data_IF_909331926938
#
_entry.id   IF_909331926938
#
_cell.length_a   1.000
_cell.length_b   1.000
_cell.length_c   1.000
_cell.angle_alpha   90.00
_cell.angle_beta   90.00
_cell.angle_gamma   90.00
#
_symmetry.space_group_name_H-M   'P 1'
#
loop_
_entity.id
_entity.type
_entity.pdbx_description
1 polymer ?
#
# COMPACT_ATOMS: atom_id res chain seq x y z
N UNK A 1 23.12 12.50 8.93
CA UNK A 1 23.50 11.47 9.84
C UNK A 1 23.54 10.22 8.82
N UNK A 2 24.48 9.34 8.46
CA UNK A 2 25.23 7.60 7.83
C UNK A 2 25.53 6.73 9.11
N UNK A 3 24.73 6.25 9.06
CA UNK A 3 24.93 5.30 10.39
C UNK A 3 24.89 3.27 9.23
N UNK A 4 25.63 2.73 10.38
CA UNK A 4 25.73 1.02 10.09
C UNK A 4 25.89 0.26 10.93
N UNK A 5 25.73 -0.94 10.75
CA UNK A 5 24.97 -1.97 11.75
C UNK A 5 23.67 -1.71 12.68
N UNK A 6 23.72 -2.16 13.67
CA UNK A 6 22.87 -2.15 15.12
C UNK A 6 22.41 -1.01 15.35
N UNK A 7 21.87 -0.33 15.57
CA UNK A 7 21.76 0.98 16.64
C UNK A 7 20.16 1.33 16.43
N UNK A 8 19.75 2.35 17.28
CA UNK A 8 18.23 2.96 17.71
C UNK A 8 18.59 4.65 17.23
N UNK A 9 18.04 5.45 16.76
CA UNK A 9 18.31 6.79 16.38
C UNK A 9 16.53 7.38 16.90
N UNK A 10 16.70 8.37 17.80
CA UNK A 10 15.46 9.27 18.33
C UNK A 10 15.94 10.75 17.75
N UNK A 11 14.74 11.49 17.16
CA UNK A 11 14.97 12.97 17.31
C UNK A 11 13.81 13.38 16.77
N UNK A 12 14.02 14.90 16.66
CA UNK A 12 12.86 15.62 16.38
C UNK A 12 12.57 15.96 14.70
N UNK A 13 13.34 16.14 13.85
CA UNK A 13 13.47 16.05 12.37
C UNK A 13 14.97 15.14 12.25
N UNK A 14 15.20 14.10 11.30
CA UNK A 14 16.15 13.23 10.84
C UNK A 14 16.14 13.09 9.21
N UNK A 15 17.30 13.42 8.80
CA UNK A 15 17.83 13.18 7.86
C UNK A 15 19.35 12.34 8.06
N UNK A 16 18.64 10.63 6.98
CA UNK A 16 19.52 9.90 7.48
C UNK A 16 19.55 8.87 6.17
N UNK A 17 20.94 8.17 6.07
CA UNK A 17 21.19 6.78 5.40
C UNK A 17 21.71 5.34 6.22
N UNK A 18 20.95 4.89 6.11
CA UNK A 18 20.87 3.73 7.28
C UNK A 18 21.62 2.13 6.41
N UNK A 19 22.21 1.67 6.90
CA UNK A 19 22.46 0.27 6.53
C UNK A 19 22.60 -0.59 7.64
N UNK A 20 21.82 -2.27 7.43
CA UNK A 20 21.63 -2.73 8.85
C UNK A 20 20.51 -2.65 9.48
N UNK A 21 20.16 -3.20 10.77
CA UNK A 21 19.27 -3.41 11.62
C UNK A 21 19.04 -2.27 12.65
N UNK A 22 17.85 -1.51 12.09
CA UNK A 22 17.71 -0.30 12.85
C UNK A 22 16.76 0.14 13.54
N UNK A 23 15.92 0.92 14.56
CA UNK A 23 15.00 1.41 14.81
C UNK A 23 15.44 3.05 15.20
N UNK A 24 14.43 4.17 14.25
CA UNK A 24 13.93 5.23 13.94
C UNK A 24 13.01 5.81 14.66
N UNK A 25 12.75 6.68 15.69
CA UNK A 25 11.95 6.85 16.03
C UNK A 25 12.11 8.67 15.68
N UNK A 26 10.86 9.51 15.26
CA UNK A 26 10.75 11.17 15.15
C UNK A 26 9.53 11.73 14.53
N UNK A 27 9.74 13.27 14.57
CA UNK A 27 8.47 13.50 14.39
C UNK A 27 8.10 13.62 12.96
N UNK A 28 9.56 14.16 11.75
CA UNK A 28 10.11 14.69 10.98
C UNK A 28 11.07 13.65 10.24
N UNK A 29 10.87 12.73 9.16
CA UNK A 29 11.95 11.72 8.92
C UNK A 29 11.99 11.91 7.34
N UNK A 30 13.16 12.03 6.91
CA UNK A 30 13.98 11.44 5.55
C UNK A 30 14.99 10.68 5.61
N UNK A 31 14.20 9.39 5.18
CA UNK A 31 15.29 8.22 4.98
C UNK A 31 15.42 7.45 4.11
N UNK A 32 16.97 6.97 3.91
CA UNK A 32 17.25 6.36 3.41
C UNK A 32 17.67 4.82 3.46
N UNK A 33 16.87 3.76 3.67
CA UNK A 33 16.65 2.47 4.30
C UNK A 33 17.48 1.45 3.86
N UNK A 34 18.23 0.08 4.26
CA UNK A 34 18.13 -1.02 3.12
C UNK A 34 18.52 -2.05 4.86
N UNK A 35 17.82 -3.43 4.15
CA UNK A 35 17.82 -4.49 5.60
C UNK A 35 16.90 -4.50 6.15
N UNK A 36 16.65 -4.14 7.69
CA UNK A 36 15.80 -4.88 8.46
C UNK A 36 15.23 -3.18 9.04
N UNK A 37 14.50 -2.90 9.17
CA UNK A 37 14.08 -1.72 9.95
C UNK A 37 12.90 -1.55 10.33
N UNK A 38 12.21 -0.67 11.56
CA UNK A 38 11.15 -0.06 12.03
C UNK A 38 11.41 1.18 12.07
N UNK A 39 10.31 1.96 11.51
CA UNK A 39 10.20 3.33 11.70
C UNK A 39 8.87 3.92 11.75
N UNK A 40 8.97 4.80 12.96
CA UNK A 40 8.10 5.78 13.47
C UNK A 40 8.07 6.91 14.23
N UNK A 41 7.05 7.72 13.29
CA UNK A 41 6.72 9.68 13.12
C UNK A 41 5.71 9.76 12.39
N UNK A 42 5.37 11.26 12.74
CA UNK A 42 4.55 11.74 11.88
C UNK A 42 4.88 11.67 10.46
N UNK A 43 5.69 12.63 10.28
CA UNK A 43 5.83 12.84 8.41
C UNK A 43 7.25 11.87 8.13
N UNK A 44 6.83 11.25 7.37
CA UNK A 44 7.87 10.35 6.53
C UNK A 44 7.76 10.13 5.38
N UNK A 45 9.03 10.49 4.68
CA UNK A 45 9.86 10.23 3.49
C UNK A 45 10.93 9.13 3.30
N UNK A 46 10.37 8.02 2.43
CA UNK A 46 11.24 7.36 2.80
C UNK A 46 11.85 6.62 1.42
N UNK A 47 12.82 6.02 1.36
CA UNK A 47 13.53 5.21 0.48
C UNK A 47 13.53 3.94 1.17
N UNK A 48 13.12 2.89 0.57
CA UNK A 48 13.49 1.23 1.79
C UNK A 48 13.93 0.39 0.78
N UNK A 49 14.58 -0.79 0.87
CA UNK A 49 14.91 -2.08 0.77
C UNK A 49 15.18 -2.88 2.22
N UNK A 50 14.24 -4.53 1.36
CA UNK A 50 14.71 -5.49 2.72
C UNK A 50 13.16 -5.21 3.39
N UNK A 51 13.21 -5.88 4.44
CA UNK A 51 12.17 -5.98 5.38
C UNK A 51 11.72 -5.24 6.26
N UNK A 52 10.64 -4.38 6.56
CA UNK A 52 9.98 -2.99 6.96
C UNK A 52 9.60 -2.92 7.51
N UNK A 53 8.58 -2.32 8.99
CA UNK A 53 7.89 -1.68 9.70
C UNK A 53 7.97 -0.69 9.84
N UNK A 54 6.49 -0.15 9.43
CA UNK A 54 6.91 1.23 9.16
C UNK A 54 5.59 2.05 9.54
N UNK A 55 5.21 2.97 10.31
CA UNK A 55 4.45 3.49 11.38
C UNK A 55 4.34 4.98 11.16
N UNK A 56 3.11 6.00 11.00
CA UNK A 56 3.46 6.97 10.82
C UNK A 56 1.67 7.88 10.45
N UNK A 57 1.45 9.53 10.56
CA UNK A 57 0.24 9.84 10.16
C UNK A 57 0.89 9.92 8.46
N UNK A 58 1.71 10.82 7.74
CA UNK A 58 1.74 11.09 6.51
C UNK A 58 2.96 10.27 5.94
N UNK A 59 2.73 9.27 5.15
CA UNK A 59 3.68 8.23 4.40
C UNK A 59 3.80 9.14 3.06
N UNK A 60 5.38 9.10 2.45
CA UNK A 60 5.45 9.08 0.87
C UNK A 60 6.52 7.65 0.99
N UNK A 61 6.50 6.88 0.30
CA UNK A 61 7.08 6.15 0.44
C UNK A 61 7.84 4.85 -0.79
N UNK A 62 8.80 4.87 -1.34
CA UNK A 62 9.56 3.93 -2.11
C UNK A 62 10.38 2.63 -2.20
N UNK A 63 9.71 1.35 -1.89
CA UNK A 63 10.69 0.34 -1.67
C UNK A 63 10.26 -0.65 -2.21
N UNK A 64 11.24 -1.92 -2.02
CA UNK A 64 10.96 -3.49 -2.07
C UNK A 64 11.03 -4.42 -1.38
N UNK A 65 10.58 -5.42 -1.86
CA UNK A 65 10.67 -6.88 -0.60
C UNK A 65 9.08 -7.44 0.16
N UNK A 66 9.81 -6.79 1.13
CA UNK A 66 8.68 -7.15 2.14
C UNK A 66 8.01 -6.52 3.57
N UNK A 67 7.06 -5.51 3.66
CA UNK A 67 6.77 -4.45 3.95
C UNK A 67 5.18 -4.76 5.14
N UNK A 68 5.41 -4.02 6.22
CA UNK A 68 4.19 -3.60 7.10
C UNK A 68 3.80 -1.78 7.11
N UNK A 69 3.05 -1.50 6.40
CA UNK A 69 2.79 0.04 6.53
C UNK A 69 1.81 0.20 6.99
N UNK A 70 1.56 1.16 8.20
CA UNK A 70 0.52 1.83 8.54
C UNK A 70 1.06 3.21 8.90
N UNK A 71 -0.89 3.91 8.17
CA UNK A 71 -0.75 5.42 8.12
C UNK A 71 -2.19 5.84 7.75
N UNK A 72 -2.33 7.30 8.03
CA UNK A 72 -3.68 8.21 7.86
C UNK A 72 -3.32 8.38 6.18
N UNK A 73 -2.47 8.67 6.11
CA UNK A 73 -2.49 9.27 4.59
C UNK A 73 -1.31 8.73 3.67
N UNK A 74 -1.26 8.01 2.73
CA UNK A 74 0.02 7.21 2.76
C UNK A 74 0.04 7.31 0.72
N UNK A 75 0.94 7.32 0.59
CA UNK A 75 1.59 7.48 -1.30
C UNK A 75 2.70 6.71 -1.26
N UNK A 76 2.44 5.31 -1.89
CA UNK A 76 3.27 4.56 -2.11
C UNK A 76 3.64 4.02 -3.71
N UNK A 77 5.19 3.65 -3.83
CA UNK A 77 5.65 2.82 -5.13
C UNK A 77 6.33 1.81 -4.62
N UNK A 78 5.64 0.88 -4.79
CA UNK A 78 6.07 -0.74 -4.04
C UNK A 78 6.30 -1.96 -5.11
N UNK A 79 7.01 -2.93 -5.28
CA UNK A 79 7.43 -4.41 -5.37
C UNK A 79 7.63 -5.29 -4.11
N UNK A 80 7.24 -6.20 -4.16
CA UNK A 80 6.97 -7.07 -3.48
C UNK A 80 5.88 -7.67 -2.46
N UNK A 81 5.98 -8.12 -1.61
CA UNK A 81 5.32 -8.18 -0.70
C UNK A 81 4.42 -7.33 0.32
N UNK A 82 3.32 -6.62 0.72
CA UNK A 82 3.27 -6.10 1.45
C UNK A 82 1.65 -6.38 2.03
N UNK A 83 1.48 -5.80 3.51
CA UNK A 83 0.36 -4.79 4.27
C UNK A 83 0.49 -3.78 4.25
N UNK A 84 -0.76 -2.87 4.05
CA UNK A 84 -1.22 -1.69 3.89
C UNK A 84 -2.34 -1.07 4.90
N UNK A 85 -2.47 -0.61 5.79
CA UNK A 85 -3.07 -0.11 6.74
C UNK A 85 -3.44 1.30 6.41
N UNK A 86 -4.35 1.87 6.33
CA UNK A 86 -4.64 3.10 6.23
C UNK A 86 -5.81 4.02 5.69
N UNK A 87 -6.24 5.51 6.05
CA UNK A 87 -7.59 6.10 6.17
C UNK A 87 -7.68 6.44 4.45
N UNK A 88 -6.62 6.64 3.86
CA UNK A 88 -6.38 7.37 2.51
C UNK A 88 -5.06 7.10 2.02
N UNK A 89 -5.34 6.31 0.79
CA UNK A 89 -4.16 5.66 0.00
C UNK A 89 -4.26 5.67 -1.24
N UNK A 90 -2.69 5.89 -1.42
CA UNK A 90 -2.82 6.32 -3.51
C UNK A 90 -1.45 4.93 -3.29
N UNK A 91 -1.59 3.98 -4.10
CA UNK A 91 -1.09 3.01 -4.54
C UNK A 91 -0.34 2.28 -5.77
N UNK A 92 0.55 2.16 -5.96
CA UNK A 92 1.18 1.84 -7.23
C UNK A 92 2.26 0.36 -7.16
N UNK A 93 1.87 -0.75 -7.70
CA UNK A 93 2.85 -1.63 -7.29
C UNK A 93 2.56 -3.13 -8.39
N UNK A 94 3.48 -3.90 -7.71
CA UNK A 94 3.66 -5.54 -8.39
C UNK A 94 3.48 -6.02 -7.35
N UNK A 95 2.81 -7.82 -7.61
CA UNK A 95 3.07 -8.74 -6.91
C UNK A 95 1.99 -8.74 -5.91
N UNK A 96 2.23 -9.44 -4.37
CA UNK A 96 0.83 -9.96 -3.71
C UNK A 96 0.68 -8.62 -2.94
N UNK A 97 -0.59 -8.17 -2.90
CA UNK A 97 -1.14 -7.23 -1.58
C UNK A 97 -2.02 -7.47 -0.66
N UNK A 98 -2.45 -7.16 0.71
CA UNK A 98 -3.37 -6.78 1.18
C UNK A 98 -3.57 -5.39 2.05
N UNK A 99 -4.78 -4.78 1.77
CA UNK A 99 -5.26 -3.20 1.65
C UNK A 99 -6.51 -2.95 2.62
N UNK A 100 -6.32 -2.50 3.88
CA UNK A 100 -6.96 -1.94 4.61
C UNK A 100 -7.64 -0.94 4.96
N UNK A 101 -8.74 0.06 5.01
CA UNK A 101 -9.42 1.32 5.06
C UNK A 101 -10.48 1.52 4.26
N UNK A 102 -10.18 3.25 4.54
CA UNK A 102 -11.68 3.85 4.00
C UNK A 102 -11.90 4.11 2.45
N UNK A 103 -10.67 5.08 2.23
CA UNK A 103 -10.49 5.42 0.42
C UNK A 103 -9.38 5.15 0.13
N UNK A 104 -9.05 4.16 -1.56
CA UNK A 104 -8.36 3.97 -2.29
C UNK A 104 -8.18 4.15 -3.40
N UNK A 105 -6.96 4.76 -3.93
CA UNK A 105 -6.95 4.61 -5.57
C UNK A 105 -5.47 3.56 -5.80
N UNK A 106 -6.09 3.23 -6.89
CA UNK A 106 -4.62 1.70 -6.45
C UNK A 106 -4.78 1.42 -8.39
N UNK A 107 -3.04 1.59 -8.62
CA UNK A 107 -2.86 0.71 -10.35
C UNK A 107 -1.97 -0.11 -9.46
N UNK A 108 -2.02 -1.35 -9.76
CA UNK A 108 -1.25 -2.93 -9.44
C UNK A 108 -1.53 -3.93 -10.43
N UNK A 109 -0.49 -4.76 -10.31
CA UNK A 109 -0.39 -6.13 -11.17
C UNK A 109 -0.47 -7.20 -10.42
N UNK A 110 -1.17 -8.62 -10.47
CA UNK A 110 -0.67 -9.31 -9.24
C UNK A 110 -1.54 -10.25 -8.54
N UNK A 111 -1.52 -10.38 -7.61
CA UNK A 111 -2.49 -10.98 -6.81
C UNK A 111 -3.09 -10.25 -5.77
N UNK A 112 -3.93 -9.71 -5.41
CA UNK A 112 -4.55 -8.94 -5.00
C UNK A 112 -6.20 -9.37 -3.51
N UNK A 113 -5.83 -8.67 -2.66
CA UNK A 113 -7.28 -8.41 -1.75
C UNK A 113 -7.42 -7.26 -0.88
N UNK A 114 -8.08 -6.72 -1.66
CA UNK A 114 -8.42 -5.08 -0.92
C UNK A 114 -10.25 -4.86 -0.31
N UNK A 115 -10.09 -4.77 0.98
CA UNK A 115 -11.50 -4.31 1.24
C UNK A 115 -11.23 -2.80 2.11
N UNK A 116 -12.53 -1.80 1.25
CA UNK A 116 -12.63 -0.53 1.40
C UNK A 116 -14.27 -0.19 1.37
N UNK A 117 -14.22 1.40 1.90
CA UNK A 117 -15.51 1.99 1.74
C UNK A 117 -15.70 2.54 0.36
N UNK A 118 -14.75 3.19 -0.23
CA UNK A 118 -14.83 3.66 -1.68
C UNK A 118 -13.24 3.63 -2.34
N UNK A 119 -13.29 2.71 -3.48
CA UNK A 119 -12.12 2.34 -4.29
C UNK A 119 -12.16 3.04 -5.75
N UNK A 120 -11.56 2.81 -6.33
CA UNK A 120 -10.83 3.38 -7.56
C UNK A 120 -9.75 2.35 -8.54
N UNK A 121 -9.96 1.35 -8.79
CA UNK A 121 -8.61 0.77 -9.06
C UNK A 121 -8.36 0.20 -10.53
N UNK A 122 -7.08 0.21 -10.69
CA UNK A 122 -6.76 -0.28 -12.34
C UNK A 122 -6.09 -1.85 -11.61
N UNK A 123 -6.28 -2.82 -12.34
CA UNK A 123 -5.60 -4.57 -11.84
C UNK A 123 -5.60 -5.52 -13.21
N UNK A 124 -4.90 -6.19 -12.78
CA UNK A 124 -4.63 -7.19 -13.90
C UNK A 124 -4.22 -8.51 -12.89
N UNK A 125 -4.28 -9.25 -13.36
CA UNK A 125 -4.09 -10.90 -13.30
C UNK A 125 -5.36 -11.52 -12.14
N UNK A 126 -4.95 -11.24 -10.63
CA UNK A 126 -6.07 -12.11 -9.95
C UNK A 126 -6.85 -11.01 -8.41
N UNK A 127 -7.80 -11.05 -9.04
CA UNK A 127 -8.22 -10.03 -7.54
C UNK A 127 -9.54 -10.66 -6.90
N UNK A 128 -9.72 -10.34 -5.57
CA UNK A 128 -11.00 -9.98 -4.08
C UNK A 128 -10.83 -9.07 -3.47
N UNK A 129 -12.13 -8.27 -3.81
CA UNK A 129 -12.68 -6.99 -3.53
C UNK A 129 -13.79 -6.89 -2.50
N UNK A 130 -13.75 -6.39 -2.10
CA UNK A 130 -14.76 -6.05 -0.83
C UNK A 130 -15.30 -4.10 -0.44
N UNK A 131 -16.09 -3.52 -0.51
CA UNK A 131 -16.48 -2.43 -0.42
C UNK A 131 -17.66 -1.60 -0.74
N UNK A 132 -18.10 -0.69 -0.39
CA UNK A 132 -19.22 -0.03 -0.41
C UNK A 132 -19.22 1.01 -1.91
N UNK A 133 -18.53 1.69 -2.13
CA UNK A 133 -18.60 2.06 -3.79
C UNK A 133 -17.16 1.60 -4.97
N UNK A 134 -17.70 1.05 -5.73
CA UNK A 134 -16.43 0.27 -6.41
C UNK A 134 -16.40 0.97 -8.00
N UNK A 135 -15.37 1.07 -8.31
CA UNK A 135 -14.86 1.58 -9.69
C UNK A 135 -13.65 0.68 -10.01
N UNK A 136 -13.68 0.35 -11.09
CA UNK A 136 -12.79 -0.82 -11.38
C UNK A 136 -12.57 -1.19 -12.58
N UNK A 137 -11.75 -1.01 -13.28
CA UNK A 137 -11.18 -1.48 -14.31
C UNK A 137 -9.78 -2.65 -14.60
N UNK A 138 -10.64 -3.46 -15.12
CA UNK A 138 -9.32 -4.48 -14.89
C UNK A 138 -9.34 -6.11 -16.04
N UNK A 139 -8.42 -6.66 -16.01
CA UNK A 139 -8.43 -7.95 -17.15
C UNK A 139 -7.93 -9.12 -15.98
N UNK A 140 -8.28 -10.26 -16.27
CA UNK A 140 -8.26 -11.78 -15.63
C UNK A 140 -9.26 -11.87 -15.23
N UNK A 141 -8.80 -13.07 -13.72
CA UNK A 141 -9.95 -13.14 -13.06
C UNK A 141 -10.49 -12.21 -11.34
N UNK A 142 -11.75 -12.04 -11.20
CA UNK A 142 -11.76 -11.27 -10.61
C UNK A 142 -13.37 -11.28 -9.30
N UNK A 143 -12.98 -11.69 -8.24
CA UNK A 143 -14.41 -11.68 -7.29
C UNK A 143 -14.88 -9.97 -6.76
N UNK A 144 -15.64 -9.49 -6.74
CA UNK A 144 -16.44 -8.29 -6.37
C UNK A 144 -17.63 -8.08 -5.61
N UNK A 145 -17.25 -7.93 -4.34
CA UNK A 145 -18.56 -7.87 -3.56
C UNK A 145 -18.42 -6.34 -3.24
N UNK A 146 -19.65 -5.43 -3.19
CA UNK A 146 -20.00 -4.15 -3.00
C UNK A 146 -21.21 -3.75 -3.06
N UNK A 147 -21.92 -2.53 -2.50
CA UNK A 147 -23.21 -2.10 -3.00
C UNK A 147 -23.37 -1.23 -4.28
N UNK A 148 -22.79 -0.55 -4.55
CA UNK A 148 -22.23 0.00 -5.79
C UNK A 148 -21.07 -0.27 -6.75
N UNK A 149 -21.15 -1.04 -7.87
CA UNK A 149 -19.81 -1.20 -8.47
C UNK A 149 -20.24 -0.81 -10.05
N UNK A 150 -19.44 0.18 -10.27
CA UNK A 150 -18.92 0.31 -12.14
C UNK A 150 -17.69 -0.42 -12.30
N UNK A 151 -17.97 -1.28 -13.31
CA UNK A 151 -17.03 -2.52 -13.50
C UNK A 151 -16.58 -2.21 -14.89
N UNK A 152 -15.20 -1.97 -15.35
CA UNK A 152 -15.34 -2.80 -16.99
C UNK A 152 -13.68 -3.21 -16.84
N UNK A 153 -13.97 -4.49 -17.72
CA UNK A 153 -13.00 -5.56 -17.78
C UNK A 153 -13.09 -6.57 -18.65
N UNK A 154 -12.12 -7.36 -18.77
CA UNK A 154 -12.20 -8.56 -19.65
C UNK A 154 -11.49 -9.95 -19.02
N UNK A 155 -12.09 -11.37 -19.04
CA UNK A 155 -11.98 -12.69 -18.18
C UNK A 155 -12.82 -13.07 -17.24
N UNK A 156 -12.83 -13.57 -16.22
CA UNK A 156 -13.31 -14.50 -15.42
C UNK A 156 -14.03 -13.41 -14.37
N UNK A 157 -15.35 -12.99 -13.87
CA UNK A 157 -16.27 -12.06 -13.01
C UNK A 157 -16.81 -12.80 -12.66
N UNK A 158 -16.88 -12.39 -11.05
CA UNK A 158 -17.77 -13.18 -10.09
C UNK A 158 -18.22 -11.81 -9.45
N UNK A 159 -19.37 -11.55 -9.34
CA UNK A 159 -19.92 -9.92 -8.94
C UNK A 159 -20.85 -9.68 -8.13
N UNK A 160 -21.17 -9.68 -6.60
CA UNK A 160 -22.29 -8.85 -6.12
C UNK A 160 -22.22 -7.82 -6.15
N UNK A 161 -23.70 -7.38 -6.02
CA UNK A 161 -23.86 -5.99 -5.38
C UNK A 161 -25.40 -5.42 -5.66
N UNK A 162 -25.76 -4.30 -4.87
CA UNK A 162 -27.05 -3.75 -5.00
C UNK A 162 -26.99 -3.11 -6.05
N UNK A 163 -26.23 -2.24 -6.40
CA UNK A 163 -26.42 -1.55 -8.08
C UNK A 163 -25.08 -2.01 -8.96
N UNK A 164 -25.10 -2.49 -9.94
CA UNK A 164 -24.33 -3.09 -10.29
C UNK A 164 -23.89 -2.57 -12.33
N UNK A 165 -23.48 -1.67 -12.51
CA UNK A 165 -22.94 -1.84 -14.12
C UNK A 165 -21.91 -2.16 -14.74
N UNK A 166 -21.76 -2.87 -15.27
CA UNK A 166 -20.63 -3.66 -15.92
C UNK A 166 -20.64 -3.66 -17.88
N UNK A 167 -19.45 -3.71 -17.90
CA UNK A 167 -19.02 -3.57 -19.23
C UNK A 167 -17.83 -4.56 -19.98
N UNK A 168 -18.35 -5.34 -20.33
CA UNK A 168 -17.44 -6.76 -20.88
C UNK A 168 -16.79 -6.02 -22.01
N UNK A 169 -15.39 -6.05 -22.48
CA UNK A 169 -14.92 -5.67 -23.98
C UNK A 169 -14.42 -7.38 -24.89
#
# INVERSE_FOLDING_TARGET
MRVTGRHSVQGHTLNMRVTGRHSVQGHTLNMRGTERHSVQGHTLNMRVTGRHSVQGHTLNMRGTVRHSVQGHTINMRVTGRHSVQGHTLNMRGTERHSVQGHTLNMRVTGRHSVQRHTMNMRVTVRHSVQGHTLNMRGTGRHCVQGDTSNMRGTGRHSVKGHTLNMREA
#
